data_IF_045694596135
#
_entry.id   IF_045694596135
#
_cell.length_a   1.000
_cell.length_b   1.000
_cell.length_c   1.000
_cell.angle_alpha   90.00
_cell.angle_beta   90.00
_cell.angle_gamma   90.00
#
_symmetry.space_group_name_H-M   'P 1'
#
loop_
_entity.id
_entity.type
_entity.pdbx_description
1 polymer ?
#
# COMPACT_ATOMS: atom_id res chain seq x y z
N UNK A 1 35.03 15.39 -61.30
CA UNK A 1 35.53 15.73 -59.65
C UNK A 1 34.32 16.79 -58.84
N UNK A 2 33.53 16.34 -58.04
CA UNK A 2 32.65 17.43 -57.46
C UNK A 2 33.33 18.11 -55.92
N UNK A 3 33.08 19.32 -56.33
CA UNK A 3 33.72 20.26 -55.38
C UNK A 3 32.49 20.21 -54.16
N UNK A 4 32.74 19.79 -52.98
CA UNK A 4 31.52 19.56 -51.67
C UNK A 4 32.14 20.89 -51.14
N UNK A 5 31.73 22.22 -51.80
CA UNK A 5 31.93 23.42 -51.12
C UNK A 5 31.30 22.86 -49.24
N UNK A 6 32.36 22.83 -48.38
CA UNK A 6 32.05 23.12 -47.06
C UNK A 6 30.96 24.07 -46.47
N UNK A 7 29.57 23.34 -46.05
CA UNK A 7 28.51 24.46 -45.53
C UNK A 7 28.98 25.66 -44.85
N UNK A 8 28.64 26.87 -44.82
CA UNK A 8 29.15 27.47 -43.93
C UNK A 8 28.94 27.39 -42.81
N UNK A 9 30.05 27.34 -41.57
CA UNK A 9 30.01 26.98 -40.26
C UNK A 9 29.14 27.69 -39.32
N UNK A 10 28.36 29.15 -39.49
CA UNK A 10 27.82 29.55 -39.39
C UNK A 10 26.30 29.02 -39.25
N UNK A 11 25.61 28.47 -40.38
CA UNK A 11 24.32 27.48 -40.36
C UNK A 11 24.44 26.69 -39.66
N UNK A 12 25.11 25.98 -39.35
CA UNK A 12 25.37 24.29 -38.76
C UNK A 12 25.08 25.14 -37.12
N UNK A 13 25.92 26.20 -36.64
CA UNK A 13 25.77 26.77 -35.24
C UNK A 13 24.37 27.59 -35.21
N UNK A 14 23.82 28.00 -36.30
CA UNK A 14 22.56 28.68 -36.02
C UNK A 14 21.55 27.45 -35.47
N UNK A 15 21.80 26.46 -36.23
CA UNK A 15 20.82 25.00 -36.16
C UNK A 15 20.95 24.66 -34.75
N UNK A 16 21.65 24.72 -34.19
CA UNK A 16 22.43 23.85 -32.86
C UNK A 16 22.12 24.48 -31.83
N UNK A 17 22.53 25.51 -31.84
CA UNK A 17 21.26 26.67 -31.07
C UNK A 17 19.76 26.82 -30.93
N UNK A 18 19.31 27.08 -32.33
CA UNK A 18 17.84 26.80 -32.21
C UNK A 18 17.72 25.29 -31.85
N UNK A 19 17.86 24.68 -32.18
CA UNK A 19 17.78 23.40 -31.82
C UNK A 19 17.35 22.84 -29.73
N UNK A 20 19.11 23.61 -29.51
CA UNK A 20 19.36 23.98 -27.91
C UNK A 20 17.90 24.73 -26.96
N UNK A 21 17.40 25.59 -27.91
CA UNK A 21 16.68 26.41 -27.56
C UNK A 21 14.92 25.86 -27.55
N UNK A 22 14.62 24.89 -28.53
CA UNK A 22 13.58 24.75 -28.50
C UNK A 22 14.03 22.92 -27.48
N UNK A 23 14.47 22.59 -27.25
CA UNK A 23 15.12 21.35 -26.19
C UNK A 23 14.88 22.20 -24.78
N UNK A 24 15.27 23.05 -24.58
CA UNK A 24 15.10 24.14 -23.15
C UNK A 24 13.41 24.06 -23.02
N UNK A 25 12.85 25.24 -24.01
CA UNK A 25 11.08 25.01 -23.63
C UNK A 25 10.99 23.81 -23.70
N UNK A 26 10.48 22.55 -24.12
CA UNK A 26 10.12 21.37 -24.04
C UNK A 26 10.15 20.95 -22.91
N UNK A 27 11.75 21.19 -22.44
CA UNK A 27 12.22 20.57 -20.98
C UNK A 27 11.39 21.73 -20.29
N UNK A 28 11.38 22.48 -19.98
CA UNK A 28 10.77 23.82 -19.42
C UNK A 28 9.02 23.14 -19.22
N UNK A 29 8.67 22.76 -19.92
CA UNK A 29 7.20 22.65 -20.43
C UNK A 29 6.94 20.99 -19.60
N UNK A 30 7.54 19.76 -19.72
CA UNK A 30 7.34 18.99 -19.22
C UNK A 30 8.04 19.03 -17.42
N UNK A 31 8.83 19.61 -17.10
CA UNK A 31 9.22 20.02 -15.95
C UNK A 31 7.73 20.39 -15.03
N UNK A 32 7.09 22.09 -15.96
CA UNK A 32 6.18 22.27 -15.10
C UNK A 32 4.52 20.89 -15.25
N UNK A 33 4.98 20.39 -15.93
CA UNK A 33 3.56 19.44 -16.11
C UNK A 33 3.80 18.38 -14.99
N UNK A 34 5.52 17.86 -14.80
CA UNK A 34 5.94 17.16 -13.74
C UNK A 34 5.62 17.39 -12.21
N UNK A 35 5.42 18.70 -12.31
CA UNK A 35 5.48 19.89 -11.10
C UNK A 35 3.56 19.98 -10.99
N UNK A 36 2.94 20.37 -11.30
CA UNK A 36 1.38 19.96 -11.57
C UNK A 36 0.62 18.78 -11.20
N UNK A 37 1.41 17.64 -12.02
CA UNK A 37 0.86 16.88 -11.47
C UNK A 37 1.33 16.29 -10.07
N UNK A 38 2.67 16.35 -9.50
CA UNK A 38 2.80 16.58 -8.01
C UNK A 38 1.99 16.97 -7.28
N UNK A 39 1.30 18.05 -7.78
CA UNK A 39 1.06 19.08 -6.26
C UNK A 39 -0.26 18.48 -6.66
N UNK A 40 -1.34 18.32 -7.34
CA UNK A 40 -2.83 17.59 -7.38
C UNK A 40 -2.62 16.03 -6.69
N UNK A 41 -1.79 15.36 -6.82
CA UNK A 41 -1.51 14.05 -6.14
C UNK A 41 -1.65 14.68 -4.09
N UNK A 42 -0.55 15.68 -4.32
CA UNK A 42 -0.36 16.01 -3.32
C UNK A 42 -1.75 16.42 -2.34
N UNK A 43 -2.57 17.62 -3.00
CA UNK A 43 -3.98 17.61 -2.61
C UNK A 43 -4.88 16.89 -2.70
N UNK A 44 -4.63 15.52 -3.19
CA UNK A 44 -5.64 14.75 -3.11
C UNK A 44 -5.49 14.33 -1.75
N UNK A 45 -4.10 13.65 -1.48
CA UNK A 45 -3.28 13.19 -0.34
C UNK A 45 -4.02 13.99 0.78
N UNK A 46 -3.61 15.42 0.83
CA UNK A 46 -4.30 16.35 2.10
C UNK A 46 -5.79 16.12 2.30
N UNK A 47 -6.65 16.30 1.34
CA UNK A 47 -7.86 16.00 1.23
C UNK A 47 -8.51 14.69 1.82
N UNK A 48 -7.88 13.51 1.59
CA UNK A 48 -8.03 12.71 2.15
C UNK A 48 -7.71 12.36 3.43
N UNK A 49 -6.22 12.43 3.57
CA UNK A 49 -6.43 12.35 5.22
C UNK A 49 -7.22 13.28 6.09
N UNK A 50 -7.83 14.89 5.46
CA UNK A 50 -8.52 15.65 6.44
C UNK A 50 -10.07 15.06 6.77
N UNK A 51 -10.54 14.14 5.30
CA UNK A 51 -11.84 13.45 5.94
C UNK A 51 -11.87 12.24 6.45
N UNK A 52 -10.23 11.46 6.55
CA UNK A 52 -10.30 10.68 7.35
C UNK A 52 -10.62 11.02 8.79
N UNK A 53 -9.24 12.09 9.23
CA UNK A 53 -9.94 12.57 10.29
C UNK A 53 -10.38 13.20 10.88
N UNK A 54 -12.09 13.98 9.85
CA UNK A 54 -12.86 14.15 10.62
C UNK A 54 -13.88 13.08 10.55
N UNK A 55 -13.84 11.99 10.02
CA UNK A 55 -14.40 10.62 10.35
C UNK A 55 -14.17 9.86 11.62
N UNK A 56 -12.67 9.85 11.77
CA UNK A 56 -12.16 9.58 13.32
C UNK A 56 -12.54 10.55 14.60
N UNK A 57 -12.68 11.76 14.28
CA UNK A 57 -13.25 12.81 15.20
C UNK A 57 -14.45 12.19 15.25
N UNK A 58 -15.61 12.08 14.48
CA UNK A 58 -17.01 11.93 14.97
C UNK A 58 -16.77 10.56 15.29
N UNK A 59 -16.02 9.63 14.75
CA UNK A 59 -16.36 8.12 15.83
C UNK A 59 -16.14 8.90 17.06
N UNK A 60 -15.23 9.21 17.08
CA UNK A 60 -14.35 9.81 18.83
C UNK A 60 -15.42 11.03 19.76
N UNK A 61 -16.54 11.34 19.12
CA UNK A 61 -17.22 11.68 20.01
C UNK A 61 -18.77 10.73 20.66
N UNK A 62 -19.19 10.05 19.37
CA UNK A 62 -19.71 9.21 19.59
C UNK A 62 -19.37 7.98 20.46
N UNK A 63 -17.94 7.45 20.66
CA UNK A 63 -17.58 6.62 21.65
C UNK A 63 -17.45 7.25 22.98
N UNK A 64 -17.56 9.06 23.06
CA UNK A 64 -17.08 9.75 24.55
C UNK A 64 -18.69 9.63 24.81
N UNK A 65 -19.37 9.81 23.80
CA UNK A 65 -21.32 10.13 24.52
C UNK A 65 -21.07 8.89 24.85
N UNK A 66 -21.14 7.74 24.50
CA UNK A 66 -21.29 6.59 24.98
C UNK A 66 -20.46 5.80 26.32
N UNK A 67 -19.71 6.12 26.42
CA UNK A 67 -18.52 6.50 27.79
C UNK A 67 -19.65 7.18 28.99
N UNK A 68 -19.81 8.20 28.58
CA UNK A 68 -20.65 9.21 29.33
C UNK A 68 -22.02 8.50 29.29
N UNK A 69 -22.60 7.53 29.13
CA UNK A 69 -24.16 6.91 29.15
C UNK A 69 -24.02 6.71 30.51
N UNK A 70 -25.51 6.84 30.94
CA UNK A 70 -25.72 6.22 32.32
C UNK A 70 -25.93 4.82 32.26
N UNK A 71 -26.27 4.27 30.89
CA UNK A 71 -25.92 2.63 30.26
C UNK A 71 -24.40 1.83 30.50
N UNK A 72 -23.52 2.84 29.93
CA UNK A 72 -22.13 1.85 30.38
C UNK A 72 -21.36 2.29 31.55
N UNK A 73 -21.77 3.26 32.63
CA UNK A 73 -21.76 3.17 33.90
C UNK A 73 -22.22 2.49 34.52
N UNK A 74 -23.95 2.04 34.56
CA UNK A 74 -24.46 0.74 34.99
C UNK A 74 -23.77 -0.80 34.62
N UNK A 75 -23.70 -0.87 33.57
CA UNK A 75 -22.38 -1.75 32.41
C UNK A 75 -21.64 -2.13 33.27
N UNK A 76 -20.34 -1.21 33.49
CA UNK A 76 -19.33 -1.10 34.24
C UNK A 76 -19.25 -1.58 35.35
N UNK A 77 -20.10 -1.04 36.17
CA UNK A 77 -20.37 -1.37 37.65
C UNK A 77 -20.41 -2.61 38.37
N UNK A 78 -21.89 -3.17 37.15
CA UNK A 78 -21.95 -4.65 37.27
C UNK A 78 -21.04 -5.55 36.68
N UNK A 79 -20.21 -5.45 36.05
CA UNK A 79 -19.38 -5.75 35.25
C UNK A 79 -18.10 -6.24 36.30
N UNK A 80 -17.38 -4.89 35.90
CA UNK A 80 -16.17 -4.69 37.13
C UNK A 80 -16.41 -4.73 38.82
N UNK A 81 -17.34 -4.27 38.63
CA UNK A 81 -17.49 -3.86 40.39
C UNK A 81 -18.45 -5.23 41.44
N UNK A 82 -19.24 -6.04 40.75
CA UNK A 82 -20.22 -6.64 41.18
C UNK A 82 -20.87 -6.46 41.57
N UNK A 83 -21.45 -4.67 41.56
CA UNK A 83 -22.43 -4.41 42.34
C UNK A 83 -23.84 -4.52 41.38
N UNK A 84 -24.33 -5.38 41.66
CA UNK A 84 -25.62 -6.12 40.87
C UNK A 84 -26.78 -6.00 41.94
N UNK A 85 -27.93 -5.20 41.12
CA UNK A 85 -28.86 -4.97 42.38
C UNK A 85 -29.33 -6.04 42.91
N UNK A 86 -30.34 -6.37 43.98
CA UNK A 86 -31.18 -7.44 44.42
C UNK A 86 -31.93 -7.90 43.92
N UNK A 87 -31.75 -9.33 43.53
CA UNK A 87 -32.37 -9.68 43.04
C UNK A 87 -32.09 -9.94 40.88
N UNK A 88 -31.19 -9.58 40.97
CA UNK A 88 -30.72 -8.81 39.37
C UNK A 88 -29.68 -10.48 38.99
N UNK A 89 -29.79 -10.93 37.96
CA UNK A 89 -28.66 -11.91 37.80
C UNK A 89 -27.63 -11.26 36.46
N UNK A 90 -26.62 -10.91 36.58
CA UNK A 90 -25.70 -10.92 35.72
C UNK A 90 -25.05 -11.70 34.89
N UNK A 91 -25.18 -11.86 33.30
CA UNK A 91 -24.47 -12.95 32.42
C UNK A 91 -23.33 -11.80 31.80
N UNK A 92 -22.40 -12.43 31.97
CA UNK A 92 -21.15 -12.18 31.53
C UNK A 92 -21.37 -12.63 30.52
N UNK A 93 -21.21 -12.51 29.68
CA UNK A 93 -21.00 -12.80 28.19
C UNK A 93 -19.09 -12.76 27.49
N UNK A 94 -18.79 -13.74 28.19
CA UNK A 94 -17.22 -13.60 27.98
C UNK A 94 -17.39 -14.30 26.23
N UNK A 95 -17.23 -13.86 25.17
CA UNK A 95 -16.90 -14.56 23.55
C UNK A 95 -15.53 -15.06 23.94
N UNK A 96 -15.84 -16.61 24.46
CA UNK A 96 -14.76 -17.52 23.91
C UNK A 96 -14.43 -17.25 22.42
N UNK A 97 -13.66 -16.60 22.33
CA UNK A 97 -12.56 -16.35 20.89
C UNK A 97 -12.69 -17.79 20.33
N UNK A 98 -14.20 -18.58 19.91
CA UNK A 98 -14.09 -19.86 19.31
C UNK A 98 -13.19 -19.55 18.15
N UNK A 99 -11.70 -20.05 18.70
CA UNK A 99 -10.69 -20.21 17.47
C UNK A 99 -11.70 -21.60 16.93
N UNK A 100 -12.18 -21.15 15.46
CA UNK A 100 -12.78 -21.97 14.50
C UNK A 100 -11.52 -22.94 14.30
N UNK A 101 -11.20 -23.66 15.15
CA UNK A 101 -10.38 -24.99 14.80
C UNK A 101 -11.17 -25.70 13.73
N UNK A 102 -10.78 -24.67 12.64
CA UNK A 102 -10.82 -25.24 10.97
C UNK A 102 -10.71 -26.94 11.23
N UNK A 103 -11.50 -27.82 10.91
CA UNK A 103 -11.93 -29.25 10.57
C UNK A 103 -10.06 -29.23 9.76
N UNK A 104 -8.83 -29.08 10.03
CA UNK A 104 -7.77 -29.82 9.73
C UNK A 104 -8.40 -31.11 8.47
N UNK A 105 -8.89 -30.97 7.57
CA UNK A 105 -8.70 -32.00 6.44
C UNK A 105 -7.33 -32.34 6.45
N UNK A 106 -7.47 -33.63 6.73
CA UNK A 106 -6.08 -34.89 6.81
C UNK A 106 -6.50 -35.03 5.08
N UNK A 107 -6.04 -33.98 4.22
CA UNK A 107 -5.85 -34.56 2.62
C UNK A 107 -4.73 -34.87 2.67
N UNK A 108 -4.29 -36.19 3.11
CA UNK A 108 -3.07 -37.09 2.64
C UNK A 108 -3.41 -37.30 1.30
N UNK A 109 -2.10 -36.15 0.35
CA UNK A 109 -2.19 -36.46 -0.89
C UNK A 109 -2.38 -35.10 -1.72
N UNK A 110 -2.23 -33.92 -1.44
CA UNK A 110 -1.68 -32.59 -1.75
C UNK A 110 -0.06 -32.72 -1.73
N UNK A 111 0.42 -32.83 -2.94
CA UNK A 111 1.66 -33.33 -3.31
C UNK A 111 2.20 -31.71 -2.85
N UNK A 112 3.48 -32.14 -2.63
CA UNK A 112 4.77 -30.97 -1.90
C UNK A 112 5.24 -29.74 -3.05
N UNK A 113 4.73 -29.92 -4.30
CA UNK A 113 4.82 -28.95 -4.92
C UNK A 113 3.48 -27.68 -4.91
N UNK A 114 2.91 -27.97 -4.39
CA UNK A 114 2.01 -27.19 -4.40
C UNK A 114 2.05 -26.22 -2.95
N UNK A 115 2.61 -27.04 -2.12
CA UNK A 115 3.01 -25.95 -0.78
C UNK A 115 4.13 -25.52 -1.11
N UNK A 116 5.11 -25.65 -1.93
CA UNK A 116 6.58 -24.87 -2.30
C UNK A 116 5.82 -23.78 -3.40
N UNK A 117 4.74 -24.28 -4.10
CA UNK A 117 4.68 -22.68 -5.07
C UNK A 117 3.69 -21.78 -4.38
N UNK A 118 3.02 -22.27 -2.88
CA UNK A 118 2.05 -21.12 -2.09
C UNK A 118 3.29 -20.18 -1.29
N UNK A 119 4.47 -21.43 -0.75
CA UNK A 119 5.71 -20.65 0.00
C UNK A 119 6.39 -19.61 -1.18
N UNK A 120 6.61 -19.97 -2.41
CA UNK A 120 6.91 -19.10 -3.15
C UNK A 120 6.50 -17.93 -3.61
N UNK A 121 4.72 -18.19 -3.54
CA UNK A 121 4.16 -16.44 -4.17
C UNK A 121 3.71 -15.90 -2.80
N UNK A 122 4.18 -16.69 -1.43
CA UNK A 122 3.66 -15.48 -0.40
C UNK A 122 5.24 -15.07 -0.33
N UNK A 123 6.23 -15.44 -0.39
CA UNK A 123 7.97 -14.27 -0.65
C UNK A 123 7.51 -13.32 -1.51
N UNK A 124 7.02 -13.94 -2.65
CA UNK A 124 7.35 -12.87 -4.11
C UNK A 124 5.74 -11.44 -3.13
N UNK A 125 4.84 -12.05 -2.44
CA UNK A 125 4.05 -11.03 -1.91
C UNK A 125 4.94 -9.96 -1.27
N UNK A 126 5.43 -10.44 -0.18
CA UNK A 126 6.74 -9.77 0.65
C UNK A 126 7.63 -8.83 0.36
N UNK A 127 7.90 -8.83 -0.78
CA UNK A 127 9.10 -8.59 -1.66
C UNK A 127 8.95 -7.18 -2.71
N UNK A 128 9.76 -6.01 -2.28
CA UNK A 128 9.32 -4.61 -3.52
C UNK A 128 9.85 -5.19 -4.97
N UNK A 129 8.46 -4.64 -5.57
CA UNK A 129 8.15 -4.65 -7.30
C UNK A 129 9.68 -4.44 -8.05
N UNK A 130 10.36 -3.47 -7.91
CA UNK A 130 12.08 -3.47 -8.04
C UNK A 130 12.54 -4.74 -7.87
N UNK A 131 12.71 -5.53 -6.84
CA UNK A 131 13.10 -6.27 -7.01
C UNK A 131 12.73 -8.05 -7.56
N UNK A 132 11.40 -7.86 -8.12
CA UNK A 132 10.89 -8.62 -8.71
C UNK A 132 11.06 -8.75 -10.39
N UNK A 133 11.41 -7.27 -10.43
CA UNK A 133 12.19 -6.83 -11.64
C UNK A 133 13.56 -7.42 -11.95
N UNK A 134 14.28 -7.22 -10.59
CA UNK A 134 15.53 -7.73 -10.58
C UNK A 134 16.19 -8.85 -10.58
N UNK A 135 15.06 -9.91 -10.10
CA UNK A 135 15.34 -11.24 -10.19
C UNK A 135 15.00 -12.14 -11.69
N UNK A 136 13.63 -11.26 -12.18
CA UNK A 136 13.64 -12.10 -13.55
C UNK A 136 14.31 -11.75 -14.26
N UNK A 137 15.04 -10.08 -14.52
CA UNK A 137 15.78 -9.94 -15.24
C UNK A 137 17.45 -10.45 -15.46
N UNK A 138 17.81 -10.59 -14.25
CA UNK A 138 19.34 -10.87 -13.79
C UNK A 138 19.66 -12.31 -13.29
N UNK A 139 18.54 -12.93 -13.01
CA UNK A 139 18.94 -13.89 -11.73
C UNK A 139 18.24 -15.14 -12.06
N UNK A 140 17.72 -15.51 -13.41
CA UNK A 140 17.29 -16.62 -13.88
C UNK A 140 17.03 -17.94 -13.13
N UNK A 141 18.61 -17.94 -13.50
CA UNK A 141 19.05 -19.63 -12.44
C UNK A 141 18.93 -19.41 -10.91
N UNK A 142 18.62 -17.90 -10.41
CA UNK A 142 17.95 -18.04 -8.66
C UNK A 142 16.71 -18.31 -8.83
N UNK A 143 15.69 -17.83 -9.43
CA UNK A 143 14.57 -18.39 -9.31
C UNK A 143 14.03 -19.89 -9.42
N UNK A 144 14.95 -20.62 -10.01
CA UNK A 144 14.97 -21.95 -10.28
C UNK A 144 15.37 -22.90 -8.99
N UNK A 145 16.43 -22.17 -8.59
CA UNK A 145 16.65 -22.50 -7.14
C UNK A 145 15.88 -22.36 -6.14
N UNK A 146 15.22 -21.34 -5.93
CA UNK A 146 14.33 -21.05 -5.04
C UNK A 146 13.14 -21.78 -5.72
N UNK A 147 12.87 -22.35 -6.24
CA UNK A 147 11.44 -22.80 -6.80
C UNK A 147 11.90 -24.34 -6.46
N UNK A 148 13.13 -24.75 -6.34
CA UNK A 148 13.86 -26.35 -5.70
C UNK A 148 14.16 -26.39 -4.40
N UNK A 149 14.15 -25.26 -3.59
CA UNK A 149 15.20 -25.28 -2.49
C UNK A 149 14.28 -24.72 -1.46
N UNK A 150 13.14 -24.81 -1.54
CA UNK A 150 11.98 -24.88 -0.83
C UNK A 150 10.97 -25.97 -0.85
#
# INVERSE_FOLDING_TARGET
MSYQTPEPISKQLTIIIGLTVVGFMAFGLALSYYRNALFEQTLGNIRNQNNALRNSIGLGYLDLEYYKSAQYKDKYAKENLGLVRPGEKTLVMTEDVNVVSFPVLQEEGITNAEQQEAAYLELLRQMPVYEHWKLFLFHSKKIEELRRAV
#
